data_IF_981940999638
#
_entry.id   IF_981940999638
#
_cell.length_a   1.000
_cell.length_b   1.000
_cell.length_c   1.000
_cell.angle_alpha   90.00
_cell.angle_beta   90.00
_cell.angle_gamma   90.00
#
_symmetry.space_group_name_H-M   'P 1'
#
loop_
_entity.id
_entity.type
_entity.pdbx_description
1 polymer ?
#
# COMPACT_ATOMS: atom_id res chain seq x y z
N UNK A 1 -16.85 -16.50 -12.87
CA UNK A 1 -16.03 -16.71 -12.06
C UNK A 1 -15.62 -15.07 -11.68
N UNK A 2 -16.51 -14.42 -10.86
CA UNK A 2 -15.53 -13.01 -10.40
C UNK A 2 -14.55 -12.46 -10.27
N UNK A 3 -14.11 -11.96 -11.17
CA UNK A 3 -12.84 -11.53 -11.07
C UNK A 3 -12.34 -10.63 -9.32
N UNK A 4 -11.29 -11.18 -8.70
CA UNK A 4 -10.79 -10.63 -7.40
C UNK A 4 -10.57 -9.32 -7.53
N UNK A 5 -11.37 -8.52 -6.35
CA UNK A 5 -10.78 -7.26 -6.17
C UNK A 5 -9.92 -7.24 -5.17
N UNK A 6 -9.33 -5.37 -5.12
CA UNK A 6 -7.71 -5.49 -4.30
C UNK A 6 -8.12 -5.58 -2.61
N UNK A 7 -9.30 -5.60 -2.18
CA UNK A 7 -9.55 -6.07 -0.44
C UNK A 7 -9.40 -7.54 -0.57
N UNK A 8 -10.32 -8.18 -1.80
CA UNK A 8 -10.35 -9.50 -1.58
C UNK A 8 -8.81 -10.05 -1.61
N UNK A 9 -8.03 -9.65 -2.61
CA UNK A 9 -6.60 -10.07 -2.41
C UNK A 9 -5.61 -9.37 -0.85
N UNK A 10 -5.65 -9.11 -0.53
CA UNK A 10 -5.78 -8.05 0.76
C UNK A 10 -6.00 -8.96 1.76
N UNK A 11 -7.35 -9.13 1.92
CA UNK A 11 -8.13 -10.43 2.94
C UNK A 11 -7.24 -12.12 2.26
N UNK A 12 -7.14 -11.94 1.39
CA UNK A 12 -6.12 -13.41 1.67
C UNK A 12 -4.73 -13.52 2.28
N UNK A 13 -3.72 -12.54 1.83
CA UNK A 13 -2.57 -12.19 2.24
C UNK A 13 -2.86 -12.08 3.63
N UNK A 14 -3.91 -11.11 4.44
CA UNK A 14 -4.08 -11.59 5.59
C UNK A 14 -4.39 -12.77 6.60
N UNK A 15 -5.52 -13.59 5.81
CA UNK A 15 -5.36 -14.69 6.15
C UNK A 15 -3.80 -15.49 6.40
N UNK A 16 -3.14 -15.84 5.29
CA UNK A 16 -2.22 -16.68 5.02
C UNK A 16 -0.90 -15.94 6.25
N UNK A 17 -0.92 -14.61 6.36
CA UNK A 17 0.20 -14.21 7.59
C UNK A 17 -0.58 -14.59 8.83
N UNK A 18 -1.83 -14.66 9.08
CA UNK A 18 -2.07 -14.95 10.41
C UNK A 18 -2.50 -16.44 10.80
N UNK A 19 -2.47 -17.27 9.97
CA UNK A 19 -2.14 -18.64 9.44
C UNK A 19 -0.47 -19.10 10.23
N UNK A 20 0.20 -17.86 10.21
CA UNK A 20 1.79 -17.94 11.15
C UNK A 20 1.91 -17.24 12.10
N UNK A 21 1.28 -15.90 12.03
CA UNK A 21 1.19 -15.11 13.21
C UNK A 21 0.11 -14.88 13.60
N UNK A 22 -0.58 -14.97 14.70
CA UNK A 22 -1.95 -15.17 14.70
C UNK A 22 -2.78 -13.58 14.88
N UNK A 23 -1.29 -13.37 15.85
CA UNK A 23 -2.05 -11.63 15.85
C UNK A 23 -1.43 -10.21 15.20
N UNK A 24 -1.11 -10.76 14.26
CA UNK A 24 -0.55 -10.31 12.53
C UNK A 24 -1.71 -8.95 12.74
N UNK A 25 -0.90 -7.78 12.72
CA UNK A 25 -1.61 -6.41 12.14
C UNK A 25 -1.22 -6.12 10.88
N UNK A 26 -1.95 -5.43 10.10
CA UNK A 26 -1.68 -4.72 8.44
C UNK A 26 -1.16 -3.56 8.95
N UNK A 27 0.16 -3.42 8.62
CA UNK A 27 0.80 -1.80 8.49
C UNK A 27 0.49 -1.40 7.31
N UNK A 28 0.79 -1.63 5.74
CA UNK A 28 0.93 -1.37 4.79
C UNK A 28 0.63 -2.07 3.21
N UNK A 29 0.25 -2.15 2.71
CA UNK A 29 0.12 -2.32 1.52
C UNK A 29 0.87 -2.01 0.20
N UNK A 30 1.65 -2.14 -0.60
CA UNK A 30 2.84 -1.58 -1.65
C UNK A 30 1.74 -2.20 -2.66
N UNK A 31 1.15 -1.56 -3.95
CA UNK A 31 0.65 -2.23 -5.57
C UNK A 31 1.89 -1.44 -6.13
N UNK A 32 2.24 -2.26 -7.07
CA UNK A 32 2.67 -1.83 -8.46
C UNK A 32 2.29 -2.32 -9.79
N UNK A 33 2.25 -1.43 -10.74
CA UNK A 33 2.47 -2.42 -12.09
C UNK A 33 4.09 -3.13 -12.71
N UNK A 34 3.85 -4.20 -13.64
CA UNK A 34 4.77 -4.44 -14.29
C UNK A 34 6.10 -3.66 -14.79
N UNK A 35 7.19 -3.78 -14.58
CA UNK A 35 8.42 -3.10 -14.33
C UNK A 35 8.23 -1.32 -13.58
N UNK A 36 7.06 -0.95 -12.83
CA UNK A 36 6.69 0.35 -12.36
C UNK A 36 6.20 1.05 -13.62
N UNK A 37 5.66 0.33 -14.85
CA UNK A 37 5.21 1.32 -15.56
C UNK A 37 4.01 1.98 -14.94
N UNK A 38 3.99 3.54 -15.46
CA UNK A 38 2.59 4.39 -15.13
C UNK A 38 1.29 3.52 -16.11
N UNK A 39 0.18 3.88 -14.88
CA UNK A 39 -0.62 3.04 -15.97
C UNK A 39 -1.80 3.93 -15.40
N UNK A 40 -3.13 4.02 -15.64
CA UNK A 40 -4.54 4.74 -15.69
C UNK A 40 -5.35 4.17 -14.94
N UNK A 41 -5.18 2.75 -14.70
CA UNK A 41 -6.35 1.66 -13.75
C UNK A 41 -5.25 0.98 -12.38
N UNK A 42 -6.45 1.24 -11.65
CA UNK A 42 -5.40 0.61 -10.42
C UNK A 42 -5.26 -0.92 -10.78
N UNK A 43 -6.60 -1.63 -11.22
CA UNK A 43 -6.52 -3.12 -11.35
C UNK A 43 -5.34 -3.42 -12.36
N UNK A 44 -4.58 -2.34 -13.05
CA UNK A 44 -3.00 -2.87 -13.94
C UNK A 44 -1.69 -3.23 -12.94
N UNK A 45 -2.17 -2.98 -11.36
CA UNK A 45 -1.44 -3.49 -11.09
C UNK A 45 -1.83 -5.08 -10.68
N UNK A 46 -0.38 -5.91 -10.41
CA UNK A 46 0.08 -7.01 -10.43
C UNK A 46 0.49 -7.70 -9.40
N UNK A 47 1.41 -6.36 -8.40
CA UNK A 47 2.09 -7.07 -7.39
C UNK A 47 1.54 -6.28 -6.34
N UNK A 48 1.65 -6.99 -5.41
CA UNK A 48 1.20 -6.26 -4.09
C UNK A 48 2.50 -7.22 -3.24
N UNK A 49 2.71 -6.28 -2.25
CA UNK A 49 3.40 -6.76 -0.77
C UNK A 49 2.97 -5.87 0.31
N UNK A 50 2.62 -6.83 1.02
CA UNK A 50 1.60 -6.64 2.37
C UNK A 50 2.63 -6.42 3.25
N UNK A 51 2.63 -5.63 4.55
CA UNK A 51 3.96 -5.49 5.77
C UNK A 51 2.64 -5.19 6.89
N UNK A 52 3.20 -6.23 7.64
CA UNK A 52 2.57 -6.58 9.08
C UNK A 52 3.78 -6.66 10.04
N UNK A 53 2.69 -5.72 11.18
CA UNK A 53 3.67 -6.26 12.00
C UNK A 53 3.24 -7.58 13.21
N UNK A 54 3.88 -8.37 13.21
CA UNK A 54 4.14 -9.62 13.74
C UNK A 54 4.03 -9.86 14.67
N UNK A 55 4.63 -9.42 15.29
CA UNK A 55 4.65 -9.07 16.79
C UNK A 55 5.43 -7.61 17.31
N UNK A 56 4.34 -7.18 18.23
CA UNK A 56 4.48 -5.91 19.17
C UNK A 56 5.60 -5.38 18.92
N UNK A 57 5.98 -4.12 18.96
CA UNK A 57 6.74 -3.59 18.69
C UNK A 57 8.48 -4.04 18.12
N UNK A 58 8.21 -5.39 17.52
CA UNK A 58 9.94 -6.21 17.88
C UNK A 58 9.71 -6.46 16.01
N UNK A 59 8.74 -7.34 15.76
CA UNK A 59 8.78 -8.02 14.47
C UNK A 59 7.75 -7.71 12.94
N UNK A 60 8.32 -7.51 11.94
CA UNK A 60 8.01 -7.44 10.87
C UNK A 60 7.75 -8.59 10.28
N UNK A 61 5.98 -9.38 9.65
CA UNK A 61 6.42 -10.10 8.53
C UNK A 61 5.67 -9.50 6.97
N UNK A 62 6.75 -9.89 6.43
CA UNK A 62 6.08 -9.37 4.79
C UNK A 62 5.45 -10.72 3.69
N UNK A 63 5.02 -10.28 3.08
CA UNK A 63 4.25 -11.46 1.88
C UNK A 63 3.95 -10.54 0.78
N UNK A 64 4.26 -11.57 -0.48
CA UNK A 64 3.91 -10.67 -1.64
C UNK A 64 3.43 -11.61 -2.40
N UNK A 65 2.98 -10.96 -3.70
CA UNK A 65 2.55 -11.80 -4.41
C UNK A 65 3.19 -12.14 -5.59
N UNK A 66 3.03 -13.83 -5.87
CA UNK A 66 4.11 -14.33 -6.71
C UNK A 66 3.93 -13.83 -8.22
N UNK A 67 2.78 -14.30 -8.92
CA UNK A 67 2.49 -14.06 -9.92
C UNK A 67 1.42 -13.21 -10.59
N UNK A 68 0.17 -13.55 -10.06
CA UNK A 68 -1.11 -12.47 -10.09
C UNK A 68 -1.51 -12.69 -8.80
N UNK A 69 -3.20 -11.29 -8.57
CA UNK A 69 -3.76 -11.13 -7.28
C UNK A 69 -4.38 -12.77 -7.52
N UNK A 70 -3.89 -12.70 -5.66
CA UNK A 70 -4.59 -14.00 -4.65
C UNK A 70 -3.40 -14.70 -4.70
N UNK A 71 -2.34 -14.93 -5.53
CA UNK A 71 -1.34 -15.63 -5.62
C UNK A 71 -0.29 -15.31 -4.40
N UNK A 72 0.35 -15.85 -3.31
CA UNK A 72 0.89 -15.31 -2.58
C UNK A 72 2.54 -16.28 -2.58
N UNK A 73 3.60 -15.55 -2.10
CA UNK A 73 4.73 -16.64 -2.13
C UNK A 73 4.97 -16.45 -0.57
N UNK A 74 6.14 -17.25 0.08
CA UNK A 74 6.08 -17.31 1.54
C UNK A 74 6.01 -16.12 2.39
N UNK A 75 5.84 -16.53 3.22
CA UNK A 75 5.79 -15.47 4.36
C UNK A 75 7.40 -14.94 4.80
N UNK A 76 7.88 -13.78 5.10
CA UNK A 76 9.25 -13.50 5.21
C UNK A 76 9.22 -12.31 6.58
N UNK A 77 9.69 -13.16 7.88
CA UNK A 77 9.69 -12.63 8.90
C UNK A 77 11.17 -11.54 9.00
N UNK A 78 11.51 -10.53 9.61
CA UNK A 78 12.44 -9.83 9.91
C UNK A 78 12.40 -9.37 11.07
N UNK A 79 13.26 -9.37 12.60
CA UNK A 79 12.96 -9.53 14.09
C UNK A 79 13.56 -7.54 14.15
N UNK A 80 13.00 -7.03 13.29
CA UNK A 80 12.73 -5.64 13.41
C UNK A 80 11.17 -4.85 13.20
N UNK A 81 11.30 -4.11 13.95
CA UNK A 81 10.13 -3.07 13.72
C UNK A 81 9.79 -2.56 12.75
N UNK A 82 8.96 -2.25 12.12
CA UNK A 82 8.50 -1.32 10.55
C UNK A 82 8.12 -0.03 11.78
N UNK A 83 8.90 1.08 10.42
CA UNK A 83 8.41 2.65 11.17
C UNK A 83 7.56 3.08 10.17
N UNK A 84 7.42 4.72 10.82
CA UNK A 84 6.57 5.58 9.92
C UNK A 84 5.34 4.80 9.84
N UNK A 85 4.87 4.29 10.26
CA UNK A 85 3.23 3.46 10.09
C UNK A 85 2.94 2.93 11.34
N UNK A 86 1.57 3.48 11.57
CA UNK A 86 0.61 2.92 12.64
C UNK A 86 -0.34 1.72 12.01
N UNK A 87 -0.48 0.87 12.74
CA UNK A 87 -1.60 -0.19 12.09
C UNK A 87 -3.17 0.13 11.69
N UNK A 88 -3.09 -0.31 10.09
CA UNK A 88 -4.59 0.39 10.06
C UNK A 88 -5.44 -1.15 10.85
N UNK A 89 -6.44 -0.31 11.08
CA UNK A 89 -7.71 -1.21 11.79
C UNK A 89 -8.76 -1.85 10.74
N UNK A 90 -7.75 -2.44 10.31
CA UNK A 90 -8.25 -3.91 9.40
C UNK A 90 -9.87 -4.89 9.58
N UNK A 91 -10.77 -5.45 9.05
CA UNK A 91 -10.68 -4.63 7.82
C UNK A 91 -11.41 -2.93 7.55
N UNK A 92 -10.84 -2.32 6.10
CA UNK A 92 -11.63 -1.31 5.93
C UNK A 92 -12.44 -1.37 4.70
N UNK A 93 -13.55 -0.45 4.54
CA UNK A 93 -14.71 -0.52 3.20
C UNK A 93 -14.35 0.05 2.21
N UNK A 94 -13.30 0.82 1.93
CA UNK A 94 -13.24 1.20 0.77
C UNK A 94 -11.97 0.09 -0.06
N UNK A 95 -12.50 -0.02 -1.01
CA UNK A 95 -11.80 -0.58 -2.03
C UNK A 95 -10.66 0.12 -3.38
N UNK A 96 -9.66 -0.26 -3.59
CA UNK A 96 -8.80 0.44 -4.33
C UNK A 96 -9.18 1.22 -5.25
N UNK A 97 -10.27 0.21 -6.29
CA UNK A 97 -11.06 0.61 -7.34
C UNK A 97 -12.14 2.48 -7.00
N UNK A 98 -12.80 2.40 -6.09
CA UNK A 98 -13.53 3.59 -5.26
C UNK A 98 -12.34 4.36 -4.74
N UNK A 99 -10.50 4.51 -4.65
CA UNK A 99 -10.13 5.38 -4.20
C UNK A 99 -9.40 5.88 -5.55
N UNK A 100 -9.49 5.31 -6.61
CA UNK A 100 -9.01 5.65 -8.30
C UNK A 100 -10.35 6.62 -8.47
N UNK A 101 -11.06 5.98 -8.62
CA UNK A 101 -12.50 6.72 -8.85
C UNK A 101 -12.30 8.43 -8.68
N UNK A 102 -12.59 8.44 -6.95
CA UNK A 102 -12.07 9.31 -6.24
C UNK A 102 -10.99 10.50 -6.44
N UNK A 103 -9.54 10.11 -7.09
CA UNK A 103 -8.47 10.70 -7.09
C UNK A 103 -8.61 11.33 -8.55
N UNK A 104 -9.55 10.46 -9.66
CA UNK A 104 -9.65 10.89 -11.01
C UNK A 104 -10.89 11.59 -11.31
N UNK A 105 -11.00 12.14 -9.79
CA UNK A 105 -12.32 13.88 -10.03
C UNK A 105 -11.27 15.10 -9.81
N UNK A 106 -10.37 14.66 -9.49
CA UNK A 106 -8.88 16.18 -9.24
C UNK A 106 -7.74 15.93 -10.20
N UNK A 107 -7.36 14.36 -10.93
CA UNK A 107 -6.33 13.91 -11.35
C UNK A 107 -5.92 13.04 -12.24
N UNK A 108 -5.79 13.40 -13.95
CA UNK A 108 -5.98 12.61 -14.90
C UNK A 108 -4.77 11.83 -15.20
N UNK A 109 -3.81 12.18 -14.48
CA UNK A 109 -2.34 11.63 -14.68
C UNK A 109 -2.29 10.22 -14.66
N UNK A 110 -0.81 9.36 -14.93
CA UNK A 110 -1.27 8.01 -14.82
C UNK A 110 -0.20 8.02 -13.67
N UNK A 111 -0.54 6.66 -12.98
CA UNK A 111 0.25 6.73 -11.97
C UNK A 111 1.39 5.51 -11.73
N UNK A 112 2.35 4.92 -11.16
CA UNK A 112 3.35 4.04 -11.19
C UNK A 112 3.54 2.81 -9.88
N UNK A 113 2.79 3.42 -8.97
CA UNK A 113 2.18 2.84 -7.35
C UNK A 113 1.17 3.39 -6.82
N UNK A 114 0.35 2.54 -5.83
CA UNK A 114 0.09 3.09 -4.88
C UNK A 114 0.61 2.17 -3.58
N UNK A 115 -0.09 3.12 -2.44
CA UNK A 115 0.40 2.48 -0.96
C UNK A 115 -0.97 2.39 -0.22
N UNK A 116 -1.48 1.18 0.22
CA UNK A 116 -2.56 1.52 1.34
C UNK A 116 -1.64 1.71 2.88
N UNK A 117 -1.66 2.71 3.43
CA UNK A 117 -1.01 2.47 5.00
C UNK A 117 -1.90 3.83 5.47
N UNK A 118 -1.44 3.85 6.91
CA UNK A 118 -1.94 4.88 8.24
C UNK A 118 -0.97 5.48 8.01
N UNK A 119 0.00 6.32 7.72
CA UNK A 119 1.14 6.83 8.01
C UNK A 119 1.35 7.66 9.79
N UNK A 120 2.42 7.14 9.97
CA UNK A 120 2.80 8.18 11.58
C UNK A 120 3.30 9.47 11.35
N UNK A 121 2.50 10.23 11.16
CA UNK A 121 2.68 11.21 10.93
C UNK A 121 1.19 12.52 11.55
N UNK A 122 1.67 13.66 12.51
CA UNK A 122 0.86 14.67 13.10
C UNK A 122 -0.50 14.92 11.69
N UNK A 123 -1.20 14.73 12.29
CA UNK A 123 -2.97 15.27 11.10
C UNK A 123 -3.48 14.08 10.29
N UNK A 124 -2.63 13.12 10.25
CA UNK A 124 -3.01 11.61 9.59
C UNK A 124 -3.89 10.82 10.64
N UNK A 125 -4.84 10.22 10.65
CA UNK A 125 -6.09 10.32 11.13
C UNK A 125 -6.38 8.73 11.23
N UNK A 126 -6.21 8.29 9.64
CA UNK A 126 -7.04 7.54 8.96
C UNK A 126 -5.98 6.35 8.29
N UNK A 127 -6.55 5.55 7.72
CA UNK A 127 -5.59 4.84 6.65
C UNK A 127 -6.00 5.93 5.13
N UNK A 128 -4.82 5.90 4.57
CA UNK A 128 -4.79 6.10 2.87
C UNK A 128 -4.15 5.36 2.10
N UNK A 129 -5.38 5.78 0.90
CA UNK A 129 -4.56 5.07 -0.75
C UNK A 129 -3.95 6.37 -0.95
N UNK A 130 -2.62 6.03 -1.09
CA UNK A 130 -1.38 7.06 -1.49
C UNK A 130 -1.03 7.02 -2.90
N UNK A 131 -1.24 7.57 -4.06
CA UNK A 131 -0.55 7.45 -5.65
C UNK A 131 0.44 8.23 -6.50
N UNK A 132 1.27 7.66 -6.53
CA UNK A 132 2.48 8.63 -7.31
C UNK A 132 1.93 8.73 -8.97
N UNK A 133 1.50 9.60 -8.96
CA UNK A 133 0.84 10.90 -10.15
C UNK A 133 1.76 11.17 -10.70
N UNK A 134 2.18 10.90 -11.83
CA UNK A 134 2.86 11.83 -13.10
C UNK A 134 3.06 13.26 -13.27
N UNK A 135 4.21 13.83 -12.71
CA UNK A 135 3.51 15.09 -12.36
C UNK A 135 3.29 15.82 -11.87
N UNK A 136 2.48 15.17 -10.75
CA UNK A 136 2.33 15.54 -9.46
C UNK A 136 2.52 15.08 -7.77
N UNK A 137 3.46 13.99 -7.99
CA UNK A 137 3.66 13.45 -6.94
C UNK A 137 3.15 12.59 -5.90
N UNK A 138 3.22 12.35 -5.15
CA UNK A 138 2.07 11.87 -3.93
C UNK A 138 0.29 12.60 -3.94
N UNK A 139 -0.45 12.05 -3.97
CA UNK A 139 -1.61 12.45 -4.06
C UNK A 139 -2.56 11.17 -3.17
N UNK A 140 -3.41 11.54 -2.08
CA UNK A 140 -3.76 11.09 -0.87
C UNK A 140 -5.27 11.30 -1.16
N UNK A 141 -6.22 9.80 -0.37
CA UNK A 141 -7.29 9.45 -0.71
C UNK A 141 -7.71 8.97 0.28
N UNK A 142 -8.12 9.37 1.09
CA UNK A 142 -8.69 9.02 2.79
C UNK A 142 -9.73 7.84 2.89
N UNK A 143 -9.43 7.04 3.42
CA UNK A 143 -9.80 5.52 3.50
C UNK A 143 -11.69 6.11 3.79
N UNK A 144 -11.46 6.96 5.40
CA UNK A 144 -13.07 7.03 5.99
C UNK A 144 -13.89 8.44 5.42
N UNK A 145 -12.46 9.34 5.47
CA UNK A 145 -12.84 10.71 4.91
C UNK A 145 -13.46 10.91 3.52
N UNK A 146 -13.05 9.77 2.67
CA UNK A 146 -13.07 10.05 0.68
C UNK A 146 -12.26 11.74 0.83
N UNK A 147 -12.01 12.12 1.33
CA UNK A 147 -10.75 13.43 1.10
C UNK A 147 -9.63 13.10 0.16
N UNK A 148 -9.76 13.88 -0.91
CA UNK A 148 -8.09 13.63 -2.17
C UNK A 148 -7.50 15.33 -1.87
N UNK A 149 -6.40 15.16 -1.15
CA UNK A 149 -5.49 15.62 -1.11
C UNK A 149 -3.98 15.55 -1.35
N UNK A 150 -3.44 16.81 -1.44
CA UNK A 150 -1.49 16.73 -1.73
C UNK A 150 -0.82 17.22 -0.31
N UNK A 151 0.28 16.38 0.46
CA UNK A 151 0.57 16.81 1.46
C UNK A 151 1.70 17.89 0.88
N UNK A 152 2.30 18.68 1.82
CA UNK A 152 3.00 20.42 1.64
C UNK A 152 4.28 18.97 1.07
N UNK A 153 4.84 20.28 -0.08
CA UNK A 153 6.03 19.54 -1.00
C UNK A 153 7.44 18.89 -0.25
N UNK A 154 7.80 19.47 1.56
CA UNK A 154 8.62 19.00 2.15
C UNK A 154 8.35 17.71 3.02
N UNK A 155 7.18 17.19 3.10
CA UNK A 155 6.42 15.76 3.34
C UNK A 155 6.44 14.38 1.68
N UNK A 156 6.07 15.21 1.22
CA UNK A 156 5.82 13.98 -0.14
C UNK A 156 7.50 13.64 -0.56
N UNK A 157 8.84 14.26 -0.09
CA UNK A 157 9.79 14.28 -0.73
C UNK A 157 10.45 12.84 0.47
N UNK A 158 9.78 12.79 1.74
CA UNK A 158 10.34 12.48 2.99
C UNK A 158 9.26 10.53 2.31
N UNK A 159 8.30 11.14 1.95
CA UNK A 159 7.90 9.51 1.55
C UNK A 159 7.79 8.85 0.42
N UNK A 160 9.05 9.86 -0.75
CA UNK A 160 9.19 9.20 -2.04
C UNK A 160 10.32 7.48 -1.16
N UNK A 161 10.03 6.75 -1.70
CA UNK A 161 10.62 5.56 -1.73
C UNK A 161 11.90 5.58 -2.27
N UNK A 162 12.71 5.18 -1.22
CA UNK A 162 14.34 5.66 -1.72
C UNK A 162 14.31 5.06 -2.43
N UNK A 163 14.71 5.42 -3.96
CA UNK A 163 15.23 4.69 -4.82
C UNK A 163 17.07 3.99 -5.07
N UNK A 164 17.16 3.04 -4.47
CA UNK A 164 18.83 2.29 -4.23
C UNK A 164 19.50 2.70 -5.71
N UNK A 165 20.01 4.00 -5.81
CA UNK A 165 20.58 4.01 -6.60
C UNK A 165 22.06 2.91 -6.18
N UNK A 166 21.68 2.19 -7.79
CA UNK A 166 23.17 0.99 -7.57
C UNK A 166 24.01 2.28 -8.35
N UNK A 167 24.68 2.89 -7.32
CA UNK A 167 26.24 3.20 -7.53
C UNK A 167 27.20 1.86 -7.90
N UNK A 168 27.24 2.09 -9.88
CA UNK A 168 28.10 1.15 -10.05
C UNK A 168 29.45 1.65 -10.20
N UNK A 169 29.87 1.02 -9.23
CA UNK A 169 31.59 1.03 -9.04
C UNK A 169 32.32 0.60 -9.67
#
# INVERSE_FOLDING_TARGET
>A
MVPLSYLGCVNIGVRIVREQFPDAQLYEVQGAAPNNAYVNDVKKFSRLQLIFQAEEGRGTAIISTSSQWGEFGPVYYVGQPWLEDVVIPWPIDMDATEADRLLREHYSGPYNSMLLRHPLYPGYNEPYYIFNVAGEGFVFVGVNSRKVFRPAQGLAEKMAIPTSASEKD
#
